data_IF_053250428776
#
_entry.id   IF_053250428776
#
_cell.length_a   1.000
_cell.length_b   1.000
_cell.length_c   1.000
_cell.angle_alpha   90.00
_cell.angle_beta   90.00
_cell.angle_gamma   90.00
#
_symmetry.space_group_name_H-M   'P 1'
#
loop_
_entity.id
_entity.type
_entity.pdbx_description
1 polymer ?
#
# COMPACT_ATOMS: atom_id res chain seq x y z
N UNK A 1 -14.94 13.67 6.32
CA UNK A 1 -15.23 12.23 5.46
C UNK A 1 -14.55 11.29 5.66
N UNK A 2 -15.25 10.47 6.48
CA UNK A 2 -14.71 9.15 6.54
C UNK A 2 -14.07 8.19 5.49
N UNK A 3 -13.33 8.16 4.99
CA UNK A 3 -12.71 6.68 3.80
C UNK A 3 -12.67 5.22 4.66
N UNK A 4 -14.09 5.12 4.33
CA UNK A 4 -14.66 3.64 4.95
C UNK A 4 -14.11 2.54 4.05
N UNK A 5 -13.70 1.55 5.37
CA UNK A 5 -12.94 0.21 4.83
C UNK A 5 -13.55 -0.19 3.93
N UNK A 6 -13.11 -0.94 2.41
CA UNK A 6 -14.42 -1.57 1.63
C UNK A 6 -14.27 -2.91 1.97
N UNK A 7 -15.55 -3.46 1.73
CA UNK A 7 -15.48 -5.16 1.81
C UNK A 7 -16.29 -5.55 0.59
N UNK A 8 -15.28 -6.77 0.15
CA UNK A 8 -15.65 -7.66 -0.83
C UNK A 8 -16.55 -8.85 -0.62
N UNK A 9 -16.99 -9.52 -1.30
CA UNK A 9 -17.49 -10.82 -1.25
C UNK A 9 -17.53 -11.85 -2.82
N UNK A 10 -16.57 -13.11 -2.77
CA UNK A 10 -15.90 -13.35 -4.12
C UNK A 10 -16.99 -15.50 -3.29
N UNK A 11 -16.73 -16.31 -4.33
CA UNK A 11 -17.55 -17.67 -3.79
C UNK A 11 -16.60 -18.22 -4.28
N UNK A 12 -15.23 -17.70 -4.91
CA UNK A 12 -13.96 -18.61 -5.62
C UNK A 12 -12.85 -17.83 -4.97
N UNK A 13 -11.69 -18.68 -4.65
CA UNK A 13 -10.44 -18.32 -4.62
C UNK A 13 -9.71 -17.73 -5.15
N UNK A 14 -9.45 -17.82 -6.49
CA UNK A 14 -9.06 -17.25 -7.98
C UNK A 14 -9.75 -16.13 -7.83
N UNK A 15 -10.69 -15.90 -7.70
CA UNK A 15 -11.18 -14.37 -8.08
C UNK A 15 -10.38 -13.00 -6.90
N UNK A 16 -10.47 -13.83 -5.65
CA UNK A 16 -9.84 -13.59 -4.54
C UNK A 16 -8.65 -13.34 -4.55
N UNK A 17 -7.86 -14.08 -5.46
CA UNK A 17 -6.25 -13.96 -5.55
C UNK A 17 -6.10 -12.52 -6.90
N UNK A 18 -7.53 -12.92 -7.67
CA UNK A 18 -7.10 -11.79 -8.94
C UNK A 18 -7.44 -10.08 -8.51
N UNK A 19 -8.56 -10.17 -7.09
CA UNK A 19 -8.95 -9.08 -6.77
C UNK A 19 -7.65 -8.61 -6.12
N UNK A 20 -7.33 -9.41 -4.63
CA UNK A 20 -5.79 -8.76 -4.37
C UNK A 20 -4.85 -7.91 -4.77
N UNK A 21 -4.32 -8.79 -6.43
CA UNK A 21 -3.40 -8.53 -7.58
C UNK A 21 -3.98 -7.24 -8.31
N UNK A 22 -5.26 -7.45 -8.38
CA UNK A 22 -5.32 -5.79 -8.94
C UNK A 22 -5.58 -4.79 -7.73
N UNK A 23 -5.50 -5.19 -6.95
CA UNK A 23 -5.54 -3.84 -5.77
C UNK A 23 -4.00 -3.62 -5.44
N UNK A 24 -3.23 -4.51 -5.07
CA UNK A 24 -1.94 -4.39 -5.17
C UNK A 24 -1.42 -3.26 -6.35
N UNK A 25 -2.04 -3.44 -7.57
CA UNK A 25 -1.55 -2.64 -8.99
C UNK A 25 -1.92 -1.36 -8.40
N UNK A 26 -3.32 -1.16 -8.22
CA UNK A 26 -3.98 -0.25 -8.14
C UNK A 26 -3.52 0.77 -7.20
N UNK A 27 -3.06 0.19 -5.81
CA UNK A 27 -2.37 0.98 -4.80
C UNK A 27 -1.01 1.08 -4.65
N UNK A 28 -0.08 0.52 -5.43
CA UNK A 28 1.48 0.12 -5.98
C UNK A 28 1.90 -0.26 -4.53
N UNK A 29 0.77 -1.18 -3.65
CA UNK A 29 0.93 -1.98 -1.97
C UNK A 29 1.36 -3.22 -2.66
N UNK A 30 2.11 -3.93 -1.81
CA UNK A 30 1.98 -5.69 -1.84
C UNK A 30 1.86 -5.89 -0.42
N UNK A 31 1.24 -7.18 -0.64
CA UNK A 31 0.82 -7.30 0.82
C UNK A 31 1.58 -8.91 1.22
N UNK A 32 2.19 -9.43 2.49
CA UNK A 32 2.85 -10.36 2.46
C UNK A 32 1.63 -10.86 3.79
N UNK A 33 1.77 -12.72 3.72
CA UNK A 33 0.97 -12.99 4.57
C UNK A 33 1.79 -13.18 5.95
N UNK A 34 0.89 -12.78 6.97
CA UNK A 34 1.23 -12.34 8.57
C UNK A 34 0.73 -14.16 9.39
N UNK A 35 -0.48 -14.05 8.85
CA UNK A 35 -0.88 -15.35 9.54
C UNK A 35 -1.89 -16.27 8.52
N UNK A 36 -1.94 -17.64 8.67
CA UNK A 36 -3.07 -17.86 8.14
C UNK A 36 -3.28 -19.36 9.31
N UNK A 37 -5.31 -19.37 9.23
CA UNK A 37 -6.14 -20.36 9.43
C UNK A 37 -5.96 -21.88 9.62
N UNK A 38 -5.51 -22.60 10.15
CA UNK A 38 -4.81 -24.06 9.60
C UNK A 38 -5.87 -24.61 8.61
N UNK A 39 -7.64 -24.64 8.88
CA UNK A 39 -8.48 -24.76 7.72
C UNK A 39 -9.04 -23.83 6.59
N UNK A 40 -7.90 -22.76 6.67
CA UNK A 40 -8.37 -21.76 5.50
C UNK A 40 -7.86 -22.44 3.42
N UNK A 41 -7.25 -22.94 4.03
CA UNK A 41 -6.89 -23.86 2.68
C UNK A 41 -7.26 -25.18 2.60
N UNK A 42 -7.99 -25.38 3.71
CA UNK A 42 -8.35 -27.05 3.72
C UNK A 42 -9.08 -27.26 2.79
N UNK A 43 -8.77 -28.10 1.65
CA UNK A 43 -10.18 -28.51 0.47
C UNK A 43 -10.88 -28.95 1.41
N UNK A 44 -10.21 -30.32 1.67
CA UNK A 44 -10.93 -31.69 2.45
C UNK A 44 -11.62 -31.18 3.54
N UNK A 45 -11.72 -29.89 4.24
CA UNK A 45 -12.52 -29.23 5.16
C UNK A 45 -14.48 -29.65 4.98
N UNK A 46 -14.66 -30.46 6.68
CA UNK A 46 -16.14 -30.57 6.26
C UNK A 46 -16.83 -29.93 7.18
N UNK A 47 -18.19 -29.69 7.20
CA UNK A 47 -18.87 -28.81 8.42
C UNK A 47 -19.64 -29.77 9.52
N UNK A 48 -19.01 -29.60 10.51
CA UNK A 48 -19.24 -30.53 11.89
C UNK A 48 -20.89 -30.37 12.53
N UNK A 49 -21.55 -30.86 13.25
CA UNK A 49 -22.15 -30.31 14.09
C UNK A 49 -21.97 -29.61 14.94
N UNK A 50 -21.04 -29.59 15.95
CA UNK A 50 -20.44 -28.63 17.26
C UNK A 50 -20.08 -27.42 16.57
N UNK A 51 -19.85 -26.43 15.58
CA UNK A 51 -19.40 -25.30 14.89
C UNK A 51 -20.19 -24.44 15.40
N UNK A 52 -20.58 -23.07 16.10
CA UNK A 52 -21.29 -22.23 15.71
C UNK A 52 -21.83 -22.09 14.74
N UNK A 53 -23.08 -21.89 14.49
CA UNK A 53 -23.84 -21.50 13.21
C UNK A 53 -24.21 -19.91 13.44
N UNK A 54 -23.47 -19.35 12.82
CA UNK A 54 -24.00 -17.45 12.11
C UNK A 54 -24.91 -17.26 11.51
N UNK A 55 -25.57 -16.13 11.85
CA UNK A 55 -26.65 -15.32 10.70
C UNK A 55 -25.88 -13.99 10.52
N UNK A 56 -25.51 -13.43 11.14
CA UNK A 56 -24.74 -12.31 10.86
C UNK A 56 -23.80 -12.17 12.16
N UNK A 57 -22.74 -11.07 11.64
CA UNK A 57 -21.41 -10.77 12.18
C UNK A 57 -20.71 -9.80 12.39
N UNK A 58 -20.63 -8.81 13.50
CA UNK A 58 -20.12 -7.38 13.36
C UNK A 58 -19.27 -7.10 14.17
N UNK A 59 -18.59 -8.33 15.57
CA UNK A 59 -18.08 -8.13 16.39
C UNK A 59 -16.54 -8.62 16.50
N UNK A 60 -16.17 -8.14 15.91
CA UNK A 60 -14.72 -8.66 15.48
C UNK A 60 -13.57 -7.68 14.70
N UNK A 61 -12.38 -7.02 15.73
CA UNK A 61 -11.86 -5.99 15.26
C UNK A 61 -10.75 -6.35 14.30
N UNK A 62 -10.76 -6.16 12.81
CA UNK A 62 -10.06 -6.56 11.67
C UNK A 62 -10.61 -7.62 10.75
N UNK A 63 -11.75 -8.24 11.36
CA UNK A 63 -12.81 -9.51 10.59
C UNK A 63 -13.70 -8.44 10.02
N UNK A 64 -14.45 -9.09 8.29
CA UNK A 64 -15.48 -8.18 8.05
C UNK A 64 -16.93 -8.67 8.69
N UNK A 65 -17.13 -8.19 8.12
CA UNK A 65 -18.88 -7.69 9.06
C UNK A 65 -19.86 -8.32 7.89
N UNK A 66 -20.31 -9.14 8.26
CA UNK A 66 -21.62 -10.43 8.00
C UNK A 66 -23.12 -9.82 8.49
N UNK A 67 -23.43 -8.40 7.66
CA UNK A 67 -24.98 -8.39 7.71
C UNK A 67 -25.86 -9.60 7.68
N UNK A 68 -27.30 -9.50 8.29
CA UNK A 68 -28.39 -10.23 7.75
C UNK A 68 -28.98 -10.79 6.45
N UNK A 69 -28.12 -11.43 6.25
CA UNK A 69 -28.46 -12.29 4.42
C UNK A 69 -29.81 -13.19 4.56
N UNK A 70 -29.94 -13.65 5.57
CA UNK A 70 -30.81 -14.73 5.74
C UNK A 70 -30.22 -16.16 5.49
N UNK A 71 -29.06 -16.36 5.09
CA UNK A 71 -28.44 -17.17 4.75
C UNK A 71 -27.41 -17.56 5.68
N UNK A 72 -28.03 -18.88 6.66
CA UNK A 72 -26.59 -19.30 8.18
C UNK A 72 -25.20 -19.24 7.34
N UNK A 73 -24.45 -19.34 7.75
CA UNK A 73 -23.08 -19.77 7.52
C UNK A 73 -22.56 -20.14 9.27
N UNK A 74 -21.25 -20.81 8.32
CA UNK A 74 -19.98 -21.22 9.34
C UNK A 74 -18.36 -20.57 9.43
N UNK A 75 -17.51 -20.30 10.22
CA UNK A 75 -16.43 -19.95 10.07
C UNK A 75 -15.59 -20.92 9.71
N UNK A 76 -14.88 -21.16 8.41
CA UNK A 76 -14.19 -21.81 8.24
C UNK A 76 -12.28 -21.44 8.62
N UNK A 77 -12.09 -20.11 8.47
CA UNK A 77 -10.48 -19.52 8.68
C UNK A 77 -10.40 -18.27 8.25
N UNK A 78 -9.71 -17.57 8.35
CA UNK A 78 -8.92 -16.73 8.13
C UNK A 78 -7.38 -16.03 7.89
N UNK A 79 -7.37 -15.82 6.54
CA UNK A 79 -6.27 -14.88 6.28
C UNK A 79 -6.17 -14.03 6.35
N UNK A 80 -4.74 -13.18 6.96
CA UNK A 80 -4.08 -12.12 7.41
C UNK A 80 -2.99 -11.79 6.58
N UNK A 81 -2.69 -10.59 5.82
CA UNK A 81 -1.72 -9.68 5.01
C UNK A 81 -1.68 -8.69 4.93
N UNK A 82 -0.23 -8.52 6.10
CA UNK A 82 0.16 -7.23 5.89
C UNK A 82 0.85 -6.20 4.94
N UNK A 83 1.10 -5.04 4.80
CA UNK A 83 1.63 -4.54 3.80
C UNK A 83 3.24 -4.63 4.52
N UNK A 84 3.63 -4.74 2.94
CA UNK A 84 5.28 -5.38 2.90
C UNK A 84 6.22 -4.55 2.94
N UNK A 85 5.76 -3.31 3.76
CA UNK A 85 6.65 -2.29 4.59
C UNK A 85 6.29 -2.00 6.10
N UNK A 86 5.18 -3.31 6.44
CA UNK A 86 4.47 -3.30 7.87
C UNK A 86 5.60 -3.80 8.67
N UNK A 87 4.93 -3.88 10.11
CA UNK A 87 6.28 -4.50 11.22
C UNK A 87 7.51 -5.79 10.31
N UNK A 88 8.66 -5.91 10.91
CA UNK A 88 8.82 -7.38 10.66
C UNK A 88 8.66 -8.08 11.44
N UNK A 89 8.31 -9.37 11.56
CA UNK A 89 7.52 -10.12 11.86
C UNK A 89 8.81 -11.07 12.51
N UNK A 90 9.84 -10.95 12.14
CA UNK A 90 11.19 -11.79 12.10
C UNK A 90 11.99 -11.15 12.89
N UNK A 91 11.65 -9.64 13.14
CA UNK A 91 12.71 -8.72 14.06
C UNK A 91 13.15 -9.62 15.29
N UNK A 92 12.56 -10.26 16.45
CA UNK A 92 12.76 -10.58 17.41
C UNK A 92 13.58 -11.80 17.18
N UNK A 93 13.41 -12.48 15.91
CA UNK A 93 13.97 -13.95 15.60
C UNK A 93 15.46 -13.12 15.24
N UNK A 94 15.61 -12.34 14.22
CA UNK A 94 16.86 -11.53 14.05
C UNK A 94 17.65 -10.93 14.91
N UNK A 95 16.73 -10.54 16.10
CA UNK A 95 17.73 -9.76 17.61
C UNK A 95 18.45 -10.97 18.21
N UNK A 96 17.80 -12.03 18.39
CA UNK A 96 18.29 -13.50 19.12
C UNK A 96 19.45 -13.39 18.24
N UNK A 97 19.29 -13.70 17.02
CA UNK A 97 20.66 -14.36 15.98
C UNK A 97 21.75 -13.26 16.74
N UNK A 98 21.43 -11.74 16.23
CA UNK A 98 22.44 -11.52 17.00
C UNK A 98 23.34 -10.99 17.82
N UNK A 99 22.47 -11.23 18.76
CA UNK A 99 22.68 -11.66 20.18
C UNK A 99 23.78 -12.54 20.18
N UNK A 100 23.51 -14.13 19.67
CA UNK A 100 24.20 -14.82 19.53
C UNK A 100 25.77 -14.97 18.75
N UNK A 101 25.35 -13.89 17.53
CA UNK A 101 26.69 -13.99 17.04
C UNK A 101 27.68 -13.12 17.68
N UNK A 102 27.18 -11.93 18.40
CA UNK A 102 27.95 -11.16 18.85
C UNK A 102 28.54 -11.83 20.46
N UNK A 103 27.76 -12.72 20.63
CA UNK A 103 28.66 -13.83 21.90
C UNK A 103 29.82 -14.73 21.20
N UNK A 104 29.48 -15.03 19.91
CA UNK A 104 30.21 -16.24 19.32
C UNK A 104 31.35 -15.66 18.85
N UNK A 105 32.31 -14.76 18.58
CA UNK A 105 33.50 -14.27 19.08
C UNK A 105 34.07 -13.57 17.66
N UNK A 106 35.11 -12.63 17.82
CA UNK A 106 36.12 -11.85 17.29
C UNK A 106 35.99 -11.98 15.77
N UNK A 107 35.49 -10.95 15.25
CA UNK A 107 36.13 -10.44 13.83
C UNK A 107 35.00 -8.77 13.17
N UNK A 108 35.17 -8.27 13.81
CA UNK A 108 34.30 -6.84 13.16
C UNK A 108 34.72 -6.52 11.54
N UNK A 109 33.96 -7.51 10.56
CA UNK A 109 33.70 -7.11 9.56
C UNK A 109 33.39 -5.79 9.07
N UNK A 110 33.89 -4.80 9.09
CA UNK A 110 33.14 -3.39 8.37
C UNK A 110 32.10 -3.69 7.69
N UNK A 111 30.82 -4.12 8.17
CA UNK A 111 29.62 -4.07 7.25
C UNK A 111 29.31 -2.52 6.88
N UNK A 112 29.21 -2.40 5.81
CA UNK A 112 29.03 -0.91 4.76
C UNK A 112 27.55 -0.23 5.69
N UNK A 113 27.76 0.55 6.28
CA UNK A 113 26.14 0.85 6.87
C UNK A 113 25.52 1.66 6.08
N UNK A 114 24.55 0.58 5.84
CA UNK A 114 23.57 1.52 5.16
C UNK A 114 22.66 2.00 5.47
N UNK A 115 22.11 3.17 4.99
CA UNK A 115 21.82 4.71 5.34
C UNK A 115 20.40 4.33 6.16
N UNK A 116 19.55 3.05 5.69
CA UNK A 116 18.79 2.85 6.48
C UNK A 116 18.96 1.20 7.06
N UNK A 117 18.65 1.94 8.52
CA UNK A 117 18.57 0.12 9.22
C UNK A 117 17.51 -0.88 8.57
N UNK A 118 16.48 -0.38 7.99
CA UNK A 118 15.65 -1.49 7.89
C UNK A 118 15.21 -1.04 6.27
N UNK A 119 14.55 -1.67 5.55
CA UNK A 119 13.25 -1.37 4.56
C UNK A 119 11.77 -1.67 5.19
N UNK A 120 11.70 -1.94 6.39
CA UNK A 120 10.43 -2.20 7.02
C UNK A 120 10.31 -0.77 7.80
N UNK A 121 9.30 0.26 7.79
CA UNK A 121 8.80 1.26 8.25
C UNK A 121 7.90 0.85 9.18
N UNK A 122 6.91 -0.63 9.63
CA UNK A 122 6.23 -0.32 10.79
C UNK A 122 4.62 0.08 9.73
N UNK A 123 3.84 -0.14 9.01
CA UNK A 123 2.94 -0.13 8.11
C UNK A 123 2.06 -0.82 9.22
N UNK A 124 1.00 0.07 9.56
CA UNK A 124 -0.35 -0.92 10.30
C UNK A 124 -1.23 -1.71 9.23
N UNK A 125 -1.15 -1.65 8.05
CA UNK A 125 -2.30 -1.62 7.06
C UNK A 125 -2.15 -3.28 7.11
N UNK A 126 -3.64 -3.90 7.08
CA UNK A 126 -3.67 -5.07 7.05
C UNK A 126 -4.99 -5.27 6.25
N UNK A 127 -4.96 -6.76 5.17
CA UNK A 127 -5.73 -7.05 4.50
C UNK A 127 -6.17 -8.11 5.08
N UNK A 128 -7.00 -9.12 5.42
CA UNK A 128 -8.15 -9.84 5.82
C UNK A 128 -9.09 -9.95 4.93
N UNK A 129 -8.76 -11.69 4.46
CA UNK A 129 -9.74 -12.67 4.07
C UNK A 129 -10.10 -13.67 4.95
N UNK A 130 -11.69 -13.69 4.74
CA UNK A 130 -12.45 -14.43 5.27
C UNK A 130 -12.96 -15.65 4.63
N UNK A 131 -13.27 -16.91 5.24
CA UNK A 131 -13.39 -17.97 4.49
C UNK A 131 -14.36 -18.72 5.25
N UNK A 132 -15.85 -18.73 4.86
CA UNK A 132 -16.91 -19.07 5.37
C UNK A 132 -18.04 -20.17 4.74
N UNK A 133 -18.75 -20.99 5.04
CA UNK A 133 -19.09 -22.05 4.63
C UNK A 133 -21.01 -21.03 4.63
N UNK A 134 -21.24 -21.20 3.47
CA UNK A 134 -22.85 -20.77 3.69
C UNK A 134 -23.72 -21.66 3.45
N UNK A 135 -24.90 -21.54 3.78
CA UNK A 135 -26.00 -23.08 3.61
C UNK A 135 -27.27 -22.66 3.19
N UNK A 136 -27.59 -22.12 1.93
CA UNK A 136 -28.62 -21.91 0.88
C UNK A 136 -30.00 -22.78 1.18
N UNK A 137 -29.50 -23.60 1.07
CA UNK A 137 -31.15 -24.56 1.90
C UNK A 137 -31.50 -24.20 2.95
N UNK A 138 -30.81 -23.76 3.89
CA UNK A 138 -31.58 -23.18 5.62
C UNK A 138 -31.75 -21.73 5.00
N UNK A 139 -31.84 -21.26 4.47
CA UNK A 139 -32.33 -19.78 4.49
C UNK A 139 -33.41 -19.40 4.64
N UNK A 140 -33.65 -18.40 5.76
CA UNK A 140 -35.01 -17.93 6.20
C UNK A 140 -35.22 -16.46 6.01
N UNK A 141 -35.94 -15.98 5.83
CA UNK A 141 -36.91 -14.88 5.45
C UNK A 141 -36.76 -13.42 6.63
N UNK A 142 -37.43 -14.28 7.84
CA UNK A 142 -37.95 -13.92 9.28
C UNK A 142 -36.42 -13.43 10.23
N UNK A 143 -36.06 -12.46 10.21
CA UNK A 143 -35.11 -11.72 11.15
C UNK A 143 -34.97 -12.13 12.57
N UNK A 144 -35.50 -13.08 13.06
CA UNK A 144 -36.87 -13.64 14.57
C UNK A 144 -35.49 -14.54 14.88
N UNK A 145 -35.41 -14.51 16.53
CA UNK A 145 -34.12 -15.10 17.19
C UNK A 145 -35.09 -16.63 16.82
N UNK A 146 -35.90 -16.84 16.90
CA UNK A 146 -37.05 -18.22 17.38
C UNK A 146 -36.90 -18.84 15.76
N UNK A 147 -37.01 -17.92 14.41
CA UNK A 147 -36.81 -19.29 13.36
C UNK A 147 -34.73 -19.61 13.24
N UNK A 148 -33.85 -18.22 13.37
CA UNK A 148 -32.72 -18.73 13.52
C UNK A 148 -32.83 -20.21 14.39
N UNK A 149 -33.28 -20.32 15.51
CA UNK A 149 -33.00 -21.22 16.28
C UNK A 149 -33.31 -22.50 15.97
N UNK A 150 -34.29 -22.57 15.16
CA UNK A 150 -35.22 -23.38 14.41
C UNK A 150 -34.42 -23.68 13.80
N UNK A 151 -34.30 -22.77 12.55
CA UNK A 151 -33.08 -23.15 11.55
C UNK A 151 -31.60 -23.73 11.40
N UNK A 152 -31.37 -23.06 12.56
CA UNK A 152 -29.84 -23.63 13.29
C UNK A 152 -29.88 -25.22 13.89
N UNK A 153 -30.92 -25.53 14.47
CA UNK A 153 -31.31 -26.64 15.09
C UNK A 153 -31.49 -28.11 13.76
N UNK A 154 -32.09 -27.47 12.88
CA UNK A 154 -32.21 -27.82 11.79
C UNK A 154 -31.18 -28.35 10.97
N UNK A 155 -30.44 -27.37 10.73
CA UNK A 155 -29.11 -27.67 10.16
C UNK A 155 -27.97 -28.34 10.72
N UNK A 156 -28.20 -28.43 12.37
CA UNK A 156 -27.20 -29.12 13.22
C UNK A 156 -27.47 -30.68 13.08
N UNK A 157 -29.25 -30.88 12.71
CA UNK A 157 -28.95 -32.33 12.51
C UNK A 157 -29.22 -32.99 11.28
N UNK A 158 -29.05 -32.15 10.27
CA UNK A 158 -28.75 -32.44 9.05
C UNK A 158 -27.27 -32.67 8.91
N UNK A 159 -26.37 -31.78 9.22
CA UNK A 159 -24.83 -32.39 9.62
C UNK A 159 -24.78 -33.57 10.12
N UNK A 160 -25.49 -34.11 11.31
CA UNK A 160 -25.23 -35.16 12.20
C UNK A 160 -25.83 -36.51 11.30
N UNK A 161 -26.43 -35.98 10.31
CA UNK A 161 -27.23 -37.49 9.16
C UNK A 161 -26.64 -37.81 8.32
N UNK A 162 -26.69 -36.78 7.50
CA UNK A 162 -26.43 -36.31 6.14
C UNK A 162 -25.22 -35.57 5.02
N UNK A 163 -24.56 -35.80 4.35
CA UNK A 163 -23.54 -34.41 3.85
C UNK A 163 -24.46 -33.34 3.44
N UNK A 164 -24.18 -32.37 4.14
CA UNK A 164 -25.12 -31.34 4.06
C UNK A 164 -24.16 -30.38 2.44
N UNK A 165 -24.50 -30.15 1.56
CA UNK A 165 -24.27 -29.04 0.23
C UNK A 165 -23.78 -27.62 1.23
N UNK A 166 -22.68 -27.40 1.15
CA UNK A 166 -22.72 -26.12 1.11
C UNK A 166 -21.90 -25.10 0.26
N UNK A 167 -21.74 -23.79 0.35
CA UNK A 167 -21.17 -22.94 -0.84
C UNK A 167 -20.18 -22.45 -0.23
N UNK A 168 -19.02 -21.94 -0.44
CA UNK A 168 -17.72 -21.30 -0.15
C UNK A 168 -17.91 -19.92 -0.65
N UNK A 169 -17.73 -19.09 0.53
CA UNK A 169 -17.85 -17.82 0.61
C UNK A 169 -16.68 -17.13 0.82
N UNK A 170 -15.96 -16.19 0.21
CA UNK A 170 -14.60 -15.86 0.58
C UNK A 170 -14.97 -13.49 0.76
N UNK A 171 -15.12 -13.40 2.06
CA UNK A 171 -15.01 -12.08 2.28
C UNK A 171 -13.47 -11.31 2.42
N UNK A 172 -13.23 -10.59 1.93
CA UNK A 172 -12.24 -9.36 1.73
C UNK A 172 -12.77 -8.25 2.55
N UNK A 173 -11.39 -7.76 3.53
CA UNK A 173 -11.53 -6.66 3.86
C UNK A 173 -10.19 -6.00 3.54
N UNK A 174 -10.33 -4.46 3.08
CA UNK A 174 -9.17 -3.98 2.87
C UNK A 174 -8.84 -3.03 3.34
N UNK A 175 -7.60 -2.51 3.86
CA UNK A 175 -7.42 -1.41 4.55
C UNK A 175 -7.67 0.23 4.02
N UNK A 176 -8.08 1.19 4.45
CA UNK A 176 -8.29 2.09 3.69
C UNK A 176 -6.54 2.53 3.10
N UNK A 177 -6.88 3.48 2.18
CA UNK A 177 -5.52 4.03 2.08
C UNK A 177 -4.72 5.19 2.98
N UNK A 178 -5.24 6.04 4.13
CA UNK A 178 -5.38 5.98 5.58
C UNK A 178 -4.64 5.14 6.62
N UNK A 179 -5.04 4.11 6.58
CA UNK A 179 -4.35 3.17 7.16
C UNK A 179 -2.91 2.80 6.70
N UNK A 180 -2.48 3.35 5.50
CA UNK A 180 -0.96 2.76 5.24
C UNK A 180 -0.26 3.98 5.40
N UNK A 181 -0.28 3.91 6.87
CA UNK A 181 0.90 5.09 7.66
C UNK A 181 2.41 4.38 6.95
N UNK A 182 3.51 5.88 6.57
CA UNK A 182 4.27 6.15 7.06
C UNK A 182 5.03 5.72 5.09
N UNK A 183 4.55 5.61 4.12
CA UNK A 183 4.61 5.35 2.84
C UNK A 183 3.12 5.55 1.82
N UNK A 184 3.73 5.72 0.64
CA UNK A 184 2.89 5.76 -0.34
C UNK A 184 2.14 4.65 -0.66
N UNK A 185 0.64 5.15 -1.06
CA UNK A 185 -0.66 4.72 -1.66
C UNK A 185 -1.38 4.95 -3.17
N UNK A 186 -1.41 4.50 -4.03
CA UNK A 186 -1.51 5.22 -5.57
C UNK A 186 -1.15 6.11 -5.55
N UNK A 187 -0.01 6.68 -6.49
CA UNK A 187 0.56 7.77 -6.91
C UNK A 187 0.18 8.81 -6.43
N UNK A 188 -0.42 9.40 -4.98
CA UNK A 188 0.07 10.40 -3.94
C UNK A 188 0.75 10.00 -3.64
N UNK A 189 2.20 10.74 -3.86
CA UNK A 189 3.20 10.88 -3.39
C UNK A 189 3.33 11.21 -1.45
N UNK A 190 3.29 10.07 -0.52
CA UNK A 190 3.40 9.78 0.24
C UNK A 190 5.63 9.81 0.72
N UNK A 191 5.71 10.58 1.17
CA UNK A 191 7.26 11.53 0.99
C UNK A 191 8.31 10.42 2.15
N UNK A 192 8.99 9.65 1.65
CA UNK A 192 10.20 9.75 2.25
C UNK A 192 9.85 10.14 3.34
N UNK A 193 11.23 9.71 4.50
CA UNK A 193 11.51 10.47 5.85
C UNK A 193 12.12 11.66 5.56
N UNK A 194 13.33 11.99 4.40
CA UNK A 194 13.70 12.81 3.93
C UNK A 194 12.51 14.11 3.19
N UNK A 195 12.20 13.23 2.64
CA UNK A 195 10.78 14.20 1.78
C UNK A 195 10.21 15.03 3.02
N UNK A 196 9.44 14.09 3.98
CA UNK A 196 8.89 14.91 4.97
C UNK A 196 9.22 15.57 5.67
N UNK A 197 10.52 15.77 5.95
CA UNK A 197 10.89 16.61 6.43
C UNK A 197 11.14 18.15 5.54
N UNK A 198 11.76 18.05 4.35
CA UNK A 198 11.82 18.54 3.33
C UNK A 198 10.68 19.47 3.45
N UNK A 199 9.38 19.13 3.78
CA UNK A 199 8.18 19.48 3.62
C UNK A 199 8.00 20.72 4.98
N UNK A 200 8.60 19.99 6.04
CA UNK A 200 8.47 21.05 7.31
C UNK A 200 9.40 21.84 6.79
N UNK A 201 10.18 21.45 6.60
CA UNK A 201 10.73 22.29 6.23
C UNK A 201 10.77 23.86 5.16
N UNK A 202 9.73 23.85 4.30
CA UNK A 202 9.04 24.56 3.05
C UNK A 202 8.12 24.96 3.89
N UNK A 203 6.85 24.41 4.71
CA UNK A 203 6.08 25.06 5.38
C UNK A 203 6.41 25.87 6.74
N UNK A 204 7.37 25.70 7.44
CA UNK A 204 8.10 26.52 8.09
C UNK A 204 8.73 27.77 7.59
N UNK A 205 9.27 27.60 6.53
CA UNK A 205 9.51 28.61 5.75
C UNK A 205 8.47 29.82 4.98
N UNK A 206 7.20 28.91 4.88
CA UNK A 206 6.15 29.68 4.16
C UNK A 206 5.95 31.12 5.31
N UNK A 207 5.55 29.84 6.52
CA UNK A 207 4.93 30.45 7.56
C UNK A 207 5.71 32.01 8.49
N UNK A 208 7.39 31.61 8.27
CA UNK A 208 8.07 32.75 8.39
C UNK A 208 7.95 33.91 7.57
N UNK A 209 7.90 33.66 6.20
CA UNK A 209 7.55 34.69 5.08
C UNK A 209 6.39 35.08 5.32
N UNK A 210 5.25 34.82 5.48
CA UNK A 210 4.14 35.39 6.17
C UNK A 210 4.23 36.38 7.73
N UNK A 211 4.62 35.72 8.55
CA UNK A 211 4.66 37.05 9.82
C UNK A 211 6.53 38.08 9.39
N UNK A 212 7.20 38.06 8.64
CA UNK A 212 8.18 38.73 8.35
C UNK A 212 7.44 39.93 7.59
N UNK A 213 6.19 39.36 6.72
CA UNK A 213 5.61 40.52 6.19
C UNK A 213 5.14 41.59 6.47
N UNK A 214 4.38 41.16 8.03
CA UNK A 214 3.99 41.71 8.70
C UNK A 214 4.83 42.67 10.24
N UNK A 215 6.14 42.68 9.83
CA UNK A 215 7.16 43.23 10.51
C UNK A 215 7.36 45.02 10.40
N UNK A 216 7.05 45.56 10.76
CA UNK A 216 6.87 47.21 10.86
C UNK A 216 8.32 47.67 11.02
N UNK A 217 8.80 47.18 12.08
CA UNK A 217 10.32 47.56 12.64
C UNK A 217 11.36 47.65 11.89
N UNK A 218 11.94 48.29 11.54
CA UNK A 218 13.12 48.59 10.95
C UNK A 218 14.50 47.43 11.26
N UNK A 219 14.78 47.52 12.59
CA UNK A 219 15.63 46.79 13.55
C UNK A 219 15.67 45.14 13.28
N UNK A 220 14.01 45.18 13.72
CA UNK A 220 13.53 43.95 13.33
C UNK A 220 13.78 42.67 12.36
N UNK A 221 13.83 43.86 11.14
CA UNK A 221 14.01 43.59 9.63
C UNK A 221 15.37 43.32 9.09
N UNK A 222 16.41 43.93 10.08
CA UNK A 222 17.58 43.72 9.54
C UNK A 222 18.05 42.53 10.16
N UNK A 223 17.32 42.51 11.83
CA UNK A 223 17.94 41.21 12.68
C UNK A 223 17.56 39.85 11.93
N UNK A 224 16.49 39.91 11.28
CA UNK A 224 15.48 38.60 10.45
C UNK A 224 16.49 38.18 9.31
N UNK A 225 17.03 39.42 8.23
CA UNK A 225 17.86 39.41 7.45
C UNK A 225 19.06 38.49 7.84
N UNK A 226 20.06 39.25 9.12
CA UNK A 226 21.17 38.64 9.36
C UNK A 226 21.25 36.70 9.78
N UNK A 227 19.71 36.60 10.73
CA UNK A 227 19.63 34.93 10.62
C UNK A 227 19.11 34.38 9.42
N UNK A 228 18.39 34.91 8.44
CA UNK A 228 18.11 34.15 7.32
C UNK A 228 19.95 34.16 6.57
N UNK A 229 20.34 35.14 6.28
CA UNK A 229 22.14 34.65 5.89
C UNK A 229 22.64 33.55 6.81
N UNK A 230 22.90 34.08 8.03
CA UNK A 230 24.14 32.76 8.76
C UNK A 230 23.01 31.26 7.89
N UNK A 231 21.36 30.96 8.36
CA UNK A 231 20.90 29.66 7.88
C UNK A 231 21.08 29.56 6.83
N UNK A 232 21.18 30.46 5.31
CA UNK A 232 21.86 30.14 3.99
C UNK A 232 23.17 29.53 3.83
N UNK A 233 24.03 30.15 4.50
CA UNK A 233 25.40 29.85 4.98
C UNK A 233 25.65 28.27 5.05
N UNK A 234 25.08 27.96 6.57
CA UNK A 234 25.10 26.71 7.12
C UNK A 234 24.61 25.36 6.30
N UNK A 235 23.50 25.45 4.65
CA UNK A 235 22.93 24.92 4.45
C UNK A 235 23.63 24.88 3.03
N UNK A 236 24.36 25.65 2.52
CA UNK A 236 24.94 26.11 1.16
C UNK A 236 26.21 25.29 1.23
N UNK A 237 26.66 24.19 1.79
CA UNK A 237 27.57 22.84 2.16
C UNK A 237 27.36 21.23 1.86
N UNK A 238 25.59 21.54 2.03
CA UNK A 238 24.97 20.50 2.06
C UNK A 238 24.04 20.14 0.75
N UNK A 239 24.19 21.06 -0.30
CA UNK A 239 23.68 20.70 -1.59
C UNK A 239 24.67 20.26 -2.51
N UNK A 240 23.97 19.15 -3.05
CA UNK A 240 25.39 18.30 -4.15
C UNK A 240 25.75 19.11 -5.08
N UNK A 241 26.84 18.84 -5.74
CA UNK A 241 27.30 20.03 -6.38
C UNK A 241 26.96 20.31 -8.06
N UNK A 242 25.97 19.28 -8.29
CA UNK A 242 25.52 19.20 -9.08
C UNK A 242 24.12 19.90 -9.31
N UNK A 243 23.98 20.68 -8.82
CA UNK A 243 22.65 21.53 -8.70
C UNK A 243 23.06 22.96 -8.79
N UNK A 244 23.99 23.47 -8.27
CA UNK A 244 24.50 24.35 -8.71
C UNK A 244 24.30 25.19 -9.72
N UNK A 245 23.28 25.76 -10.12
CA UNK A 245 22.76 26.96 -11.39
C UNK A 245 23.91 28.00 -11.03
N UNK A 246 24.50 28.31 -12.23
CA UNK A 246 25.23 30.14 -11.82
C UNK A 246 23.98 30.71 -12.08
N UNK A 247 24.15 31.47 -10.74
CA UNK A 247 23.17 32.96 -10.58
C UNK A 247 23.54 33.60 -11.51
N UNK A 248 22.17 33.62 -12.59
CA UNK A 248 22.86 35.00 -14.07
C UNK A 248 22.82 36.40 -13.43
N UNK A 249 24.25 36.50 -13.51
CA UNK A 249 23.77 38.30 -12.81
C UNK A 249 22.96 38.93 -14.12
N UNK A 250 22.27 39.80 -13.24
CA UNK A 250 21.19 40.59 -14.39
C UNK A 250 21.70 42.21 -13.99
N UNK A 251 21.72 42.70 -15.46
CA UNK A 251 22.27 44.44 -15.65
C UNK A 251 23.84 44.65 -16.01
N UNK A 252 24.22 45.47 -16.59
CA UNK A 252 23.79 45.93 -17.93
C UNK A 252 24.63 45.94 -18.89
N UNK A 253 23.65 46.29 -20.02
CA UNK A 253 23.66 46.26 -20.83
C UNK A 253 24.74 47.10 -22.16
N UNK A 254 24.66 46.97 -23.60
CA UNK A 254 25.20 47.65 -24.80
C UNK A 254 25.13 47.31 -25.97
N UNK A 255 24.31 47.74 -26.76
CA UNK A 255 24.35 48.22 -28.45
C UNK A 255 24.30 47.13 -29.43
N UNK A 256 22.96 46.62 -29.61
CA UNK A 256 23.09 46.13 -31.38
C UNK A 256 24.11 46.15 -32.49
N UNK A 257 24.13 45.23 -32.90
CA UNK A 257 24.81 45.40 -34.64
C UNK A 257 23.91 44.06 -34.93
N UNK A 258 23.53 44.07 -36.00
CA UNK A 258 23.01 43.11 -36.98
C UNK A 258 24.07 42.58 -37.66
N UNK A 259 24.04 41.21 -37.86
CA UNK A 259 23.90 40.56 -38.92
C UNK A 259 23.83 39.38 -39.24
N UNK A 260 22.87 39.57 -40.50
CA UNK A 260 22.91 38.03 -40.95
C UNK A 260 23.26 36.79 -41.21
N UNK A 261 23.02 35.50 -42.13
CA UNK A 261 22.97 34.68 -42.58
C UNK A 261 23.27 33.52 -42.38
N UNK A 262 22.72 32.29 -42.24
CA UNK A 262 22.89 30.86 -42.79
C UNK A 262 23.72 30.15 -41.41
N UNK A 263 23.16 28.80 -41.52
CA UNK A 263 23.81 27.96 -40.81
C UNK A 263 23.30 26.18 -40.65
N UNK A 264 22.48 25.62 -41.37
CA UNK A 264 22.16 24.37 -40.83
C UNK A 264 23.50 23.44 -39.72
N UNK A 265 23.33 23.00 -38.66
CA UNK A 265 24.05 22.01 -38.50
C UNK A 265 24.16 20.88 -37.86
N UNK A 266 22.74 19.89 -38.07
CA UNK A 266 22.34 18.87 -37.25
C UNK A 266 23.44 17.80 -37.09
N UNK A 267 23.39 17.41 -35.43
CA UNK A 267 24.01 16.49 -34.35
C UNK A 267 22.79 15.08 -34.58
N UNK A 268 23.27 14.40 -35.52
CA UNK A 268 22.71 13.10 -35.04
C UNK A 268 23.59 12.42 -34.53
N UNK A 269 23.19 11.46 -33.05
CA UNK A 269 23.79 10.68 -32.48
C UNK A 269 23.36 9.48 -33.25
N UNK A 270 23.99 8.70 -33.63
CA UNK A 270 23.94 7.27 -34.21
C UNK A 270 23.66 6.33 -32.84
N UNK A 271 22.62 5.26 -33.31
CA UNK A 271 22.51 3.96 -32.35
C UNK A 271 23.52 3.16 -33.02
N UNK A 272 23.74 1.99 -31.93
CA UNK A 272 24.20 0.40 -31.85
C UNK A 272 23.59 0.08 -30.95
N UNK A 273 23.01 -1.48 -30.83
CA UNK A 273 22.76 -2.26 -32.23
C UNK A 273 22.64 -3.74 -32.05
N UNK A 274 21.33 -4.00 -31.42
CA UNK A 274 20.86 -5.34 -31.46
C UNK A 274 19.52 -5.48 -32.61
N UNK A 275 20.05 -5.95 -33.83
CA UNK A 275 18.60 -6.58 -34.39
C UNK A 275 18.26 -7.85 -33.87
N UNK A 276 17.14 -7.82 -33.34
CA UNK A 276 16.24 -9.41 -33.39
C UNK A 276 15.59 -9.57 -34.47
N UNK A 277 15.70 -10.56 -35.27
CA UNK A 277 14.65 -10.62 -36.16
C UNK A 277 13.79 -11.55 -35.79
N UNK A 278 12.09 -10.91 -35.43
CA UNK A 278 10.89 -11.86 -35.41
C UNK A 278 9.84 -11.44 -36.58
N UNK A 279 10.03 -12.11 -37.69
CA UNK A 279 8.58 -11.87 -38.44
C UNK A 279 7.23 -12.64 -37.57
N UNK A 280 6.60 -11.68 -37.77
CA UNK A 280 5.17 -12.15 -37.72
C UNK A 280 4.28 -11.50 -38.60
N UNK A 281 3.50 -12.37 -39.58
CA UNK A 281 2.60 -11.62 -40.62
C UNK A 281 1.12 -11.76 -39.98
N UNK A 282 0.67 -10.43 -39.70
CA UNK A 282 -0.34 -9.82 -39.44
C UNK A 282 -1.42 -9.68 -40.53
N UNK A 283 -1.96 -10.71 -41.19
CA UNK A 283 -3.14 -11.11 -42.17
C UNK A 283 -4.37 -10.37 -41.16
N UNK A 284 -4.60 -9.13 -41.48
CA UNK A 284 -6.09 -8.24 -41.40
C UNK A 284 -6.89 -8.26 -42.52
N UNK A 285 -7.89 -9.38 -42.85
CA UNK A 285 -8.56 -9.54 -43.66
C UNK A 285 -10.06 -8.23 -43.16
N UNK A 286 -9.96 -7.39 -44.09
CA UNK A 286 -11.08 -5.88 -43.71
C UNK A 286 -12.66 -6.83 -45.06
N UNK A 287 -13.60 -7.30 -44.80
CA UNK A 287 -14.63 -7.53 -45.15
C UNK A 287 -15.64 -6.68 -44.72
N UNK A 288 -15.97 -5.82 -45.57
CA UNK A 288 -16.84 -4.66 -45.71
C UNK A 288 -17.77 -4.53 -46.90
N UNK A 289 -19.12 -3.82 -47.09
CA UNK A 289 -20.43 -4.59 -47.55
C UNK A 289 -20.98 -4.42 -48.46
N UNK A 290 -21.59 -5.48 -49.45
CA UNK A 290 -22.90 -5.50 -49.53
C UNK A 290 -24.07 -6.71 -49.61
#
# INVERSE_FOLDING_TARGET
MEEQQQQHTFNDLREVESFIEQNEAATMTKFVVYGTHASFFDNLWQPSSHPRVFWEWSRGEGTPTLPFTGTPFMFIGTKEMGCHLGRDISESKKRRDRLHQDNACTRKRRKRKSVQDCKKIGCPAILTVTRVAAFPQFKIVDNKDRTKRAASARLKQALQRDPVTWENLYIIKTPSPSAHVGHAVSGELIWSRKTFVRKECVDLLKHLTDKVLLVEEQRGLEHIKKRLVDLLEDVQPMVPNEARSPLMDVSEGKRLKEKSVTGLLAHSVKCGSHVVHLQSTCQIQTTNPA
#
